data_IF_772569557749
#
_entry.id   IF_772569557749
#
_cell.length_a   1.000
_cell.length_b   1.000
_cell.length_c   1.000
_cell.angle_alpha   90.00
_cell.angle_beta   90.00
_cell.angle_gamma   90.00
#
_symmetry.space_group_name_H-M   'P 1'
#
loop_
_entity.id
_entity.type
_entity.pdbx_description
1 polymer ?
#
# COMPACT_ATOMS: atom_id res chain seq x y z
N UNK A 1 -4.91 -6.61 24.00
CA UNK A 1 -4.48 -5.15 25.23
C UNK A 1 -5.08 -3.65 24.34
N UNK A 2 -5.68 -3.10 24.71
CA UNK A 2 -5.50 -1.74 24.21
C UNK A 2 -4.81 -0.84 25.09
N UNK A 3 -3.93 0.20 24.34
CA UNK A 3 -2.94 0.89 24.95
C UNK A 3 -3.67 2.52 24.66
N UNK A 4 -3.65 3.30 25.38
CA UNK A 4 -4.02 4.39 25.90
C UNK A 4 -2.49 5.36 25.45
N UNK A 5 -2.49 6.43 24.25
CA UNK A 5 -1.83 7.24 23.83
C UNK A 5 -2.60 8.58 23.80
N UNK A 6 -1.33 9.19 24.43
CA UNK A 6 -2.20 10.81 24.25
C UNK A 6 -1.71 11.61 23.26
N UNK A 7 -2.05 12.32 21.98
CA UNK A 7 -0.91 13.16 21.33
C UNK A 7 -1.12 14.42 21.74
N UNK A 8 0.24 15.08 21.39
CA UNK A 8 0.11 16.66 21.21
C UNK A 8 0.76 16.56 19.88
N UNK A 9 -0.33 17.66 19.07
CA UNK A 9 0.07 17.90 18.07
C UNK A 9 0.87 19.05 17.34
N UNK A 10 1.83 19.21 17.08
CA UNK A 10 2.24 21.05 16.66
C UNK A 10 1.88 21.74 15.15
N UNK A 11 1.94 22.87 15.22
CA UNK A 11 1.21 23.37 14.41
C UNK A 11 1.45 22.86 12.61
N UNK A 12 2.65 22.25 12.11
CA UNK A 12 2.68 21.59 11.04
C UNK A 12 2.02 19.96 10.76
N UNK A 13 1.78 19.93 12.23
CA UNK A 13 1.37 18.49 12.07
C UNK A 13 -0.19 17.93 11.99
N UNK A 14 -0.82 19.39 12.70
CA UNK A 14 -1.87 19.71 12.88
C UNK A 14 -2.62 20.37 11.54
N UNK A 15 -1.78 21.37 10.95
CA UNK A 15 -2.32 21.58 9.67
C UNK A 15 -2.28 20.68 8.42
N UNK A 16 -1.34 19.37 8.23
CA UNK A 16 -1.32 18.44 7.82
C UNK A 16 -2.66 17.26 7.55
N UNK A 17 -3.16 17.20 8.89
CA UNK A 17 -4.47 16.48 9.17
C UNK A 17 -5.72 17.34 9.29
N UNK A 18 -5.51 18.43 9.61
CA UNK A 18 -6.79 20.02 9.68
C UNK A 18 -7.68 19.21 7.96
N UNK A 19 -7.50 19.21 6.94
CA UNK A 19 -8.48 18.34 5.91
C UNK A 19 -9.44 17.51 6.44
N UNK A 20 -8.59 16.40 7.05
CA UNK A 20 -9.45 15.05 7.36
C UNK A 20 -10.15 15.42 8.43
N UNK A 21 -9.73 16.32 9.47
CA UNK A 21 -10.75 16.65 10.30
C UNK A 21 -12.05 17.32 10.12
N UNK A 22 -12.34 17.93 9.00
CA UNK A 22 -13.07 18.64 8.66
C UNK A 22 -14.52 17.53 7.76
N UNK A 23 -15.80 17.59 8.11
CA UNK A 23 -16.45 16.63 7.90
C UNK A 23 -16.77 17.23 6.60
N UNK A 24 -17.24 18.43 6.03
CA UNK A 24 -17.42 19.18 4.95
C UNK A 24 -16.27 18.78 3.83
N UNK A 25 -15.05 18.37 4.14
CA UNK A 25 -14.02 18.50 3.40
C UNK A 25 -13.89 17.00 2.10
N UNK A 26 -13.77 16.98 1.21
CA UNK A 26 -13.48 15.93 0.44
C UNK A 26 -11.88 14.93 0.32
N UNK A 27 -11.40 15.31 1.83
CA UNK A 27 -10.50 14.92 2.02
C UNK A 27 -10.99 13.93 3.37
N UNK A 28 -12.04 14.47 4.08
CA UNK A 28 -12.72 13.70 5.00
C UNK A 28 -13.57 12.62 4.46
N UNK A 29 -13.97 12.69 3.43
CA UNK A 29 -14.91 11.89 2.45
C UNK A 29 -14.38 10.77 2.04
N UNK A 30 -12.99 11.13 1.61
CA UNK A 30 -12.18 10.03 0.83
C UNK A 30 -11.70 8.84 2.15
N UNK A 31 -11.62 9.59 2.67
CA UNK A 31 -11.14 8.87 4.81
C UNK A 31 -12.54 8.06 5.04
N UNK A 32 -13.53 8.55 4.97
CA UNK A 32 -14.58 8.00 5.52
C UNK A 32 -14.76 6.54 4.24
N UNK A 33 -14.71 6.97 3.09
CA UNK A 33 -15.20 5.88 2.26
C UNK A 33 -14.26 4.70 2.48
N UNK A 34 -12.71 5.28 2.51
CA UNK A 34 -11.62 3.66 3.03
C UNK A 34 -11.83 3.28 4.17
N UNK A 35 -12.44 3.92 5.13
CA UNK A 35 -12.95 3.16 6.24
C UNK A 35 -13.98 2.20 6.37
N UNK A 36 -15.00 2.64 5.65
CA UNK A 36 -15.76 1.76 4.99
C UNK A 36 -15.80 0.54 4.38
N UNK A 37 -14.87 0.71 4.10
CA UNK A 37 -14.39 -0.33 2.87
C UNK A 37 -13.86 -1.24 3.54
N UNK A 38 -13.27 -1.15 5.02
CA UNK A 38 -12.73 -1.94 6.02
C UNK A 38 -13.30 -1.96 7.21
N UNK A 39 -14.84 -1.80 6.76
CA UNK A 39 -15.83 -2.17 8.08
C UNK A 39 -15.67 -1.45 9.06
N UNK A 40 -14.77 -0.17 9.38
CA UNK A 40 -14.82 0.68 9.79
C UNK A 40 -16.00 2.12 9.84
N UNK A 41 -17.18 1.40 11.03
CA UNK A 41 -18.31 2.52 10.31
C UNK A 41 -18.29 3.75 11.55
N UNK A 42 -18.08 5.02 10.56
CA UNK A 42 -18.57 6.13 11.64
C UNK A 42 -17.41 6.26 11.94
N UNK A 43 -16.41 7.45 11.47
CA UNK A 43 -15.64 8.63 11.88
C UNK A 43 -16.68 9.18 13.29
N UNK A 44 -16.71 9.32 13.83
CA UNK A 44 -17.78 10.23 15.02
C UNK A 44 -17.14 11.38 15.75
N UNK A 45 -15.24 11.06 15.98
CA UNK A 45 -14.83 11.86 16.83
C UNK A 45 -13.28 11.92 16.03
N UNK A 46 -12.89 13.14 16.30
CA UNK A 46 -10.90 13.05 15.91
C UNK A 46 -10.47 11.97 15.87
N UNK A 47 -10.48 12.00 17.59
CA UNK A 47 -9.82 10.27 17.81
C UNK A 47 -10.32 9.24 17.09
N UNK A 48 -10.98 9.15 16.15
CA UNK A 48 -11.90 8.08 15.46
C UNK A 48 -11.05 8.37 14.06
N UNK A 49 -11.09 9.43 13.75
CA UNK A 49 -10.10 10.25 12.13
C UNK A 49 -8.56 9.75 12.42
N UNK A 50 -7.97 10.10 13.66
CA UNK A 50 -6.59 9.88 13.96
C UNK A 50 -6.54 8.56 13.78
N UNK A 51 -7.11 7.14 14.27
CA UNK A 51 -6.86 6.21 13.98
C UNK A 51 -7.36 5.50 12.77
N UNK A 52 -7.81 6.10 12.02
CA UNK A 52 -8.22 5.62 10.58
C UNK A 52 -7.05 6.05 9.46
N UNK A 53 -6.44 6.98 9.88
CA UNK A 53 -5.49 8.01 9.29
C UNK A 53 -4.00 7.23 9.57
N UNK A 54 -3.65 7.12 10.86
CA UNK A 54 -3.09 5.78 11.43
C UNK A 54 -2.85 4.22 10.80
N UNK A 55 -4.17 3.76 10.54
CA UNK A 55 -3.84 2.32 10.00
C UNK A 55 -3.74 2.70 8.31
N UNK A 56 -3.93 3.77 7.61
CA UNK A 56 -4.00 4.65 6.32
C UNK A 56 -2.56 4.40 6.19
N UNK A 57 -2.09 5.24 7.08
CA UNK A 57 -0.32 5.34 6.84
C UNK A 57 0.24 4.27 7.22
N UNK A 58 0.24 3.10 8.21
CA UNK A 58 0.47 1.97 8.37
C UNK A 58 0.33 1.44 6.66
N UNK A 59 -0.68 0.91 6.08
CA UNK A 59 -1.04 0.44 5.16
C UNK A 59 -0.12 0.95 4.07
N UNK A 60 -0.26 2.67 3.75
CA UNK A 60 0.66 3.40 2.82
C UNK A 60 1.89 2.87 2.62
N UNK A 61 2.79 2.62 4.12
CA UNK A 61 4.21 2.32 4.27
C UNK A 61 4.77 1.01 4.03
N UNK A 62 3.44 0.13 4.02
CA UNK A 62 3.52 -1.43 3.81
C UNK A 62 3.49 -1.44 2.30
N UNK A 63 2.39 -1.21 1.33
CA UNK A 63 2.65 -0.72 0.08
C UNK A 63 3.22 -0.04 -0.44
N UNK A 64 4.25 0.97 -0.10
CA UNK A 64 5.54 1.34 -0.61
C UNK A 64 6.61 0.36 -0.47
N UNK A 65 7.11 -0.34 0.77
CA UNK A 65 7.98 -1.11 1.05
C UNK A 65 7.97 -2.80 -0.03
N UNK A 66 6.37 -2.88 -0.27
CA UNK A 66 5.84 -3.89 -1.00
C UNK A 66 6.50 -3.17 -2.78
N UNK A 67 5.83 -2.17 -3.11
CA UNK A 67 6.32 -1.93 -4.52
C UNK A 67 7.93 -1.69 -4.86
N UNK A 68 8.81 -1.43 -3.82
CA UNK A 68 10.56 -1.20 -3.77
C UNK A 68 10.42 -2.56 -4.17
N UNK A 69 10.04 -3.40 -3.44
CA UNK A 69 10.24 -4.74 -3.55
C UNK A 69 10.28 -5.21 -4.85
N UNK A 70 8.59 -5.49 -5.67
CA UNK A 70 8.70 -5.60 -6.75
C UNK A 70 9.22 -4.68 -8.10
N UNK A 71 9.99 -3.37 -8.02
CA UNK A 71 10.64 -2.91 -8.95
C UNK A 71 11.87 -3.72 -8.78
N UNK A 72 12.26 -4.17 -7.55
CA UNK A 72 13.68 -4.61 -7.15
C UNK A 72 13.54 -6.29 -8.17
N UNK A 73 12.77 -7.07 -7.89
CA UNK A 73 12.48 -8.40 -8.52
C UNK A 73 12.03 -8.11 -10.18
N UNK A 74 11.09 -6.71 -10.73
CA UNK A 74 11.21 -6.85 -12.10
C UNK A 74 12.32 -6.37 -12.77
N UNK A 75 13.27 -5.44 -12.32
CA UNK A 75 14.28 -5.65 -12.59
C UNK A 75 15.47 -6.78 -12.77
N UNK A 76 15.50 -7.24 -11.34
CA UNK A 76 16.25 -8.89 -11.79
C UNK A 76 15.80 -9.53 -12.93
N UNK A 77 14.64 -9.52 -12.79
CA UNK A 77 13.91 -10.29 -13.89
C UNK A 77 14.47 -9.81 -15.19
N UNK A 78 14.18 -8.92 -15.75
CA UNK A 78 14.45 -8.10 -16.85
C UNK A 78 16.07 -7.41 -17.40
N UNK A 79 16.56 -8.27 -15.81
CA UNK A 79 18.50 -8.18 -16.61
C UNK A 79 18.94 -8.98 -17.74
N UNK A 80 19.76 -8.81 -18.60
CA UNK A 80 20.01 -9.34 -19.84
C UNK A 80 20.48 -10.90 -19.59
N UNK A 81 21.02 -11.16 -18.36
CA UNK A 81 21.60 -12.44 -18.19
C UNK A 81 20.20 -13.55 -17.83
N UNK A 82 19.54 -12.97 -17.12
CA UNK A 82 17.83 -13.51 -16.54
C UNK A 82 17.14 -14.00 -18.64
N UNK A 83 17.65 -13.15 -19.20
CA UNK A 83 16.71 -12.83 -20.76
C UNK A 83 16.90 -14.18 -21.06
N UNK A 84 18.59 -13.84 -21.06
CA UNK A 84 19.03 -15.37 -22.40
C UNK A 84 18.78 -16.64 -21.59
N UNK A 85 18.85 -16.96 -20.16
CA UNK A 85 18.50 -18.23 -19.45
C UNK A 85 16.73 -18.74 -19.72
N UNK A 86 15.98 -17.72 -19.80
CA UNK A 86 14.52 -18.15 -19.88
C UNK A 86 14.63 -18.21 -21.29
N UNK A 87 15.20 -17.82 -22.66
CA UNK A 87 15.33 -18.14 -23.84
C UNK A 87 15.74 -19.35 -24.09
N UNK A 88 16.90 -19.55 -23.64
CA UNK A 88 17.53 -21.25 -23.32
C UNK A 88 16.17 -22.16 -22.89
N UNK A 89 15.32 -21.92 -21.38
CA UNK A 89 14.65 -22.48 -20.93
C UNK A 89 13.61 -23.15 -21.88
N UNK A 90 13.19 -21.74 -22.57
CA UNK A 90 12.23 -21.79 -23.76
C UNK A 90 12.14 -22.68 -24.65
N UNK A 91 13.35 -22.38 -25.75
CA UNK A 91 14.00 -23.46 -26.21
C UNK A 91 13.67 -24.93 -26.15
N UNK A 92 14.53 -25.04 -25.15
CA UNK A 92 14.56 -26.39 -24.06
C UNK A 92 13.37 -27.29 -24.02
N UNK A 93 12.10 -25.90 -23.33
CA UNK A 93 10.60 -26.47 -23.54
C UNK A 93 10.06 -27.17 -24.96
N UNK A 94 10.29 -26.44 -26.14
CA UNK A 94 10.22 -25.99 -27.17
C UNK A 94 10.24 -27.71 -28.04
N UNK A 95 11.84 -27.88 -27.98
CA UNK A 95 12.14 -29.04 -28.63
C UNK A 95 11.80 -30.26 -27.61
N UNK A 96 11.29 -30.17 -26.13
CA UNK A 96 11.04 -31.77 -25.78
C UNK A 96 9.32 -31.87 -25.91
N UNK A 97 8.77 -30.79 -26.15
CA UNK A 97 7.41 -30.90 -26.57
C UNK A 97 7.04 -31.20 -28.12
N UNK A 98 8.17 -30.85 -28.84
CA UNK A 98 8.36 -31.43 -30.40
C UNK A 98 9.00 -32.80 -30.49
N UNK A 99 9.32 -33.17 -29.78
CA UNK A 99 10.17 -34.23 -30.15
C UNK A 99 9.25 -35.50 -29.14
N UNK A 100 7.79 -35.29 -28.73
CA UNK A 100 6.87 -35.84 -27.93
C UNK A 100 5.86 -36.17 -29.12
N UNK A 101 5.76 -35.25 -29.88
CA UNK A 101 4.86 -35.43 -31.00
C UNK A 101 5.00 -36.18 -32.43
#
# INVERSE_FOLDING_TARGET
MSKRVSLILKDVDEAVIAPYLDEDSDAFEVLRQWAELRGQAGIKSEAAVLRVLLQAGVEAVRNHALEGGYSQLAQEFNAEGAHAERLAARARYTERTETHL
#
